data_IF_566995539601
#
_entry.id   IF_566995539601
#
_cell.length_a   1.000
_cell.length_b   1.000
_cell.length_c   1.000
_cell.angle_alpha   90.00
_cell.angle_beta   90.00
_cell.angle_gamma   90.00
#
_symmetry.space_group_name_H-M   'P 1'
#
loop_
_entity.id
_entity.type
_entity.pdbx_description
1 polymer ?
#
# COMPACT_ATOMS: atom_id res chain seq x y z
N UNK A 1 -9.90 -0.74 -17.21
CA UNK A 1 -8.29 -0.63 -17.47
C UNK A 1 -8.08 -1.95 -16.28
N UNK A 2 -6.21 -1.95 -16.76
CA UNK A 2 -5.90 -2.94 -15.89
C UNK A 2 -4.60 -2.60 -15.10
N UNK A 3 -4.79 -2.91 -13.45
CA UNK A 3 -3.90 -2.58 -12.83
C UNK A 3 -3.08 -3.37 -11.78
N UNK A 4 -1.61 -3.49 -12.05
CA UNK A 4 -0.68 -4.35 -11.72
C UNK A 4 -0.29 -4.22 -10.08
N UNK A 5 -0.12 -4.76 -9.35
CA UNK A 5 0.12 -4.52 -8.19
C UNK A 5 1.17 -5.88 -7.75
N UNK A 6 2.81 -5.64 -7.62
CA UNK A 6 3.81 -6.33 -7.58
C UNK A 6 4.33 -6.00 -5.74
N UNK A 7 4.67 -7.14 -5.12
CA UNK A 7 4.61 -6.21 -3.67
C UNK A 7 5.93 -7.44 -3.15
N UNK A 8 7.34 -7.00 -3.09
CA UNK A 8 8.57 -7.70 -2.53
C UNK A 8 8.45 -7.34 -1.36
N UNK A 9 8.75 -8.76 -0.75
CA UNK A 9 8.15 -9.19 1.03
C UNK A 9 9.70 -9.42 1.63
N UNK A 10 10.36 -8.66 2.43
CA UNK A 10 11.77 -9.70 3.01
C UNK A 10 11.25 -9.46 4.42
N UNK A 11 11.67 -10.78 5.39
CA UNK A 11 11.36 -10.49 6.63
C UNK A 11 12.54 -11.62 7.00
N UNK A 12 13.36 -11.06 7.70
CA UNK A 12 14.96 -12.07 8.19
C UNK A 12 15.83 -12.53 6.64
N UNK A 13 15.82 -13.66 6.57
CA UNK A 13 16.29 -14.31 5.30
C UNK A 13 15.54 -14.70 4.27
N UNK A 14 14.03 -14.31 4.62
CA UNK A 14 13.31 -15.09 3.49
C UNK A 14 13.38 -13.61 2.79
N UNK A 15 11.84 -14.15 1.65
CA UNK A 15 12.15 -13.28 0.77
C UNK A 15 10.43 -13.72 -0.36
N UNK A 16 9.47 -13.12 -0.41
CA UNK A 16 7.99 -13.45 -0.82
C UNK A 16 7.92 -12.20 -2.25
N UNK A 17 7.08 -12.61 -3.64
CA UNK A 17 7.02 -11.56 -4.42
C UNK A 17 5.79 -12.16 -4.69
N UNK A 18 5.03 -10.74 -4.82
CA UNK A 18 3.12 -11.38 -4.43
C UNK A 18 3.22 -10.24 -6.35
N UNK A 19 2.85 -10.97 -6.65
CA UNK A 19 2.41 -10.26 -8.43
C UNK A 19 1.02 -10.69 -9.33
N UNK A 20 0.45 -9.66 -8.67
CA UNK A 20 -1.32 -9.51 -9.00
C UNK A 20 -1.68 -8.55 -10.31
N UNK A 21 -2.69 -9.05 -10.92
CA UNK A 21 -3.63 -8.05 -12.04
C UNK A 21 -5.13 -7.99 -11.42
N UNK A 22 -5.43 -6.55 -11.62
CA UNK A 22 -6.39 -6.58 -11.30
C UNK A 22 -7.23 -5.69 -12.33
N UNK A 23 -8.92 -5.63 -12.37
CA UNK A 23 -9.66 -4.52 -13.76
C UNK A 23 -10.08 -3.69 -12.23
N UNK A 24 -9.51 -2.64 -12.76
CA UNK A 24 -9.97 -1.68 -12.06
C UNK A 24 -10.54 -0.20 -12.98
N UNK A 25 -10.97 1.17 -12.03
CA UNK A 25 -10.32 2.47 -12.39
C UNK A 25 -9.59 3.58 -12.18
N UNK A 26 -8.98 4.15 -12.86
CA UNK A 26 -8.56 5.41 -12.21
C UNK A 26 -9.64 6.74 -12.50
N UNK A 27 -8.86 7.65 -11.16
CA UNK A 27 -9.98 8.76 -11.37
C UNK A 27 -8.86 9.90 -10.82
N UNK A 28 -9.29 10.85 -11.14
CA UNK A 28 -8.39 12.24 -10.29
C UNK A 28 -9.48 13.35 -10.07
N UNK A 29 -8.99 13.72 -9.12
CA UNK A 29 -10.15 14.31 -8.31
C UNK A 29 -9.06 15.54 -6.66
N UNK A 30 -9.35 16.72 -7.28
CA UNK A 30 -8.43 17.74 -6.16
C UNK A 30 -7.24 17.41 -5.73
N UNK A 31 -6.44 17.32 -6.77
CA UNK A 31 -5.08 16.99 -7.03
C UNK A 31 -4.58 15.59 -6.39
N UNK A 32 -5.29 14.88 -6.22
CA UNK A 32 -5.11 13.14 -6.36
C UNK A 32 -5.65 12.36 -7.13
N UNK A 33 -4.86 11.10 -7.22
CA UNK A 33 -5.14 10.16 -8.22
C UNK A 33 -5.46 9.11 -7.43
N UNK A 34 -7.02 8.41 -8.18
CA UNK A 34 -7.48 6.99 -7.23
C UNK A 34 -6.85 5.81 -8.25
N UNK A 35 -6.71 5.13 -7.44
CA UNK A 35 -7.29 3.73 -8.49
C UNK A 35 -8.22 2.91 -7.26
N UNK A 36 -9.17 2.47 -8.23
CA UNK A 36 -10.09 1.59 -7.45
C UNK A 36 -10.19 0.02 -8.21
N UNK A 37 -10.28 -1.27 -7.39
CA UNK A 37 -10.49 -2.31 -7.95
C UNK A 37 -11.39 -3.14 -6.72
N UNK A 38 -11.76 -4.63 -6.62
CA UNK A 38 -12.13 -5.46 -5.83
C UNK A 38 -10.88 -6.53 -6.32
N UNK A 39 -10.26 -6.88 -5.30
CA UNK A 39 -9.42 -8.10 -4.85
C UNK A 39 -10.21 -9.02 -5.03
N UNK A 40 -9.07 -10.48 -4.63
CA UNK A 40 -9.20 -11.64 -4.85
C UNK A 40 -10.86 -12.53 -3.56
N UNK A 41 -10.71 -11.49 -3.17
CA UNK A 41 -11.43 -12.03 -1.62
C UNK A 41 -12.97 -10.86 -1.72
N UNK A 42 -13.22 -10.35 -2.59
CA UNK A 42 -14.46 -10.16 -3.39
C UNK A 42 -14.31 -8.53 -2.25
N UNK A 43 -13.74 -7.77 -1.82
CA UNK A 43 -13.59 -6.55 -1.13
C UNK A 43 -12.67 -5.71 -1.98
N UNK A 44 -13.81 -4.56 -1.55
CA UNK A 44 -12.99 -3.16 -2.05
C UNK A 44 -11.93 -2.63 -2.28
N UNK A 45 -10.91 -2.23 -3.04
CA UNK A 45 -9.68 -1.51 -2.29
C UNK A 45 -9.56 -0.30 -3.21
N UNK A 46 -9.00 1.12 -2.31
CA UNK A 46 -9.16 2.13 -2.85
C UNK A 46 -7.40 2.63 -2.93
N UNK A 47 -6.98 2.96 -3.60
CA UNK A 47 -5.55 3.65 -3.53
C UNK A 47 -5.64 5.09 -3.74
N UNK A 48 -5.59 6.04 -2.73
CA UNK A 48 -5.74 7.32 -2.83
C UNK A 48 -4.11 8.01 -2.88
N UNK A 49 -3.51 9.03 -4.18
CA UNK A 49 -2.06 9.10 -3.62
C UNK A 49 -1.81 10.46 -4.71
N UNK A 50 -0.52 11.26 -3.98
CA UNK A 50 -0.23 12.33 -4.96
C UNK A 50 1.63 12.16 -5.15
N UNK A 51 2.13 12.75 -5.31
CA UNK A 51 3.27 13.48 -5.38
C UNK A 51 3.73 12.53 -3.84
N UNK A 52 3.12 12.67 -2.75
CA UNK A 52 3.66 12.97 -1.57
C UNK A 52 3.22 12.07 -0.46
N UNK A 53 2.14 11.19 -0.81
CA UNK A 53 1.56 10.34 0.30
C UNK A 53 0.57 9.53 -1.24
N UNK A 54 0.43 8.05 0.08
CA UNK A 54 -0.15 7.31 -0.67
C UNK A 54 -1.24 6.67 0.34
N UNK A 55 -2.51 6.79 0.58
CA UNK A 55 -3.66 5.67 1.19
C UNK A 55 -4.07 4.46 0.78
N UNK A 56 -3.84 3.72 1.10
CA UNK A 56 -4.48 2.23 0.76
C UNK A 56 -5.88 1.76 1.91
N UNK A 57 -6.48 1.34 1.24
CA UNK A 57 -8.26 1.42 2.10
C UNK A 57 -8.64 0.00 1.41
N UNK A 58 -8.47 -0.83 2.31
CA UNK A 58 -8.91 -1.85 1.76
C UNK A 58 -10.46 -1.80 2.59
N UNK A 59 -11.42 -1.96 1.74
CA UNK A 59 -12.94 -2.12 3.02
C UNK A 59 -13.61 -3.41 3.08
N UNK A 60 -12.76 -3.81 4.10
CA UNK A 60 -13.47 -5.28 4.90
C UNK A 60 -13.89 -4.69 5.91
N UNK A 61 -14.44 -5.46 6.86
CA UNK A 61 -15.37 -5.52 8.21
C UNK A 61 -14.48 -6.26 9.22
N UNK A 62 -13.46 -4.79 10.36
CA UNK A 62 -13.47 -3.67 9.57
C UNK A 62 -12.20 -3.40 8.75
N UNK A 63 -12.43 -2.35 8.40
CA UNK A 63 -11.15 -1.54 7.51
C UNK A 63 -10.05 -1.69 7.68
N UNK A 64 -8.57 -2.24 6.75
CA UNK A 64 -7.44 -2.16 6.88
C UNK A 64 -7.30 -0.76 6.21
N UNK A 65 -6.39 0.52 6.85
CA UNK A 65 -5.85 1.58 6.42
C UNK A 65 -4.39 1.46 6.14
N UNK A 66 -3.62 1.87 5.40
CA UNK A 66 -2.18 2.15 5.52
C UNK A 66 -1.86 3.48 4.68
N UNK A 67 -1.35 3.96 5.70
CA UNK A 67 -0.63 5.65 4.96
C UNK A 67 0.87 5.34 4.72
N UNK A 68 1.43 6.34 3.33
CA UNK A 68 2.79 6.62 3.43
C UNK A 68 2.87 7.58 2.86
N UNK A 69 4.18 8.58 3.43
CA UNK A 69 4.30 9.63 3.39
C UNK A 69 6.03 9.41 2.74
N UNK A 70 5.85 10.57 1.98
CA UNK A 70 7.61 10.70 1.21
C UNK A 70 8.54 10.86 2.48
N UNK A 71 7.93 12.09 3.39
CA UNK A 71 9.03 12.72 3.98
C UNK A 71 8.76 12.83 5.85
N UNK A 72 7.74 12.02 5.84
CA UNK A 72 7.69 11.68 7.15
C UNK A 72 7.66 10.22 7.32
N UNK A 73 6.71 9.50 8.64
CA UNK A 73 6.43 8.57 9.18
C UNK A 73 4.89 8.39 9.26
N UNK A 74 3.86 7.30 8.52
CA UNK A 74 2.92 7.24 8.57
C UNK A 74 2.36 5.57 9.40
N UNK A 75 1.23 5.00 9.12
CA UNK A 75 1.15 4.03 9.57
C UNK A 75 -0.15 3.56 9.27
N UNK A 76 -0.31 1.77 9.64
CA UNK A 76 -1.04 0.71 9.36
C UNK A 76 -2.03 0.58 10.54
N UNK A 77 -3.28 0.70 10.19
CA UNK A 77 -4.24 -0.24 10.92
C UNK A 77 -4.92 -1.54 10.51
N UNK A 78 -4.77 -2.50 10.73
CA UNK A 78 -5.21 -3.78 10.09
C UNK A 78 -5.62 -4.73 11.08
N UNK A 79 -6.57 -5.24 10.73
CA UNK A 79 -7.45 -5.84 11.63
C UNK A 79 -6.87 -7.68 11.44
N UNK A 80 -6.87 -8.16 12.19
CA UNK A 80 -6.47 -9.60 12.20
C UNK A 80 -6.93 -10.29 13.25
N UNK A 81 -7.15 -11.84 13.07
CA UNK A 81 -7.91 -12.95 13.96
C UNK A 81 -7.40 -12.70 15.51
N UNK A 82 -6.45 -11.81 15.85
CA UNK A 82 -5.93 -11.43 17.13
C UNK A 82 -6.72 -9.74 17.45
N UNK A 83 -7.47 -9.31 16.69
CA UNK A 83 -8.25 -7.61 17.08
C UNK A 83 -7.27 -7.16 16.16
N UNK A 84 -7.69 -5.47 16.05
CA UNK A 84 -7.14 -4.64 15.51
C UNK A 84 -5.29 -4.50 15.90
N UNK A 85 -4.54 -4.21 14.69
CA UNK A 85 -3.43 -3.89 15.27
C UNK A 85 -2.79 -2.65 14.61
N UNK A 86 -1.87 -2.39 14.83
CA UNK A 86 -1.37 -1.00 14.75
C UNK A 86 -0.11 -0.69 14.20
N UNK A 87 0.62 -0.25 12.97
CA UNK A 87 2.09 -0.39 12.82
C UNK A 87 2.35 1.33 12.63
N UNK A 88 4.01 1.58 12.86
CA UNK A 88 4.33 2.60 12.53
C UNK A 88 4.94 1.88 10.94
N UNK A 89 4.82 3.12 10.17
CA UNK A 89 5.60 2.79 8.63
C UNK A 89 6.33 4.12 8.30
N UNK A 90 7.84 3.44 8.02
CA UNK A 90 8.69 4.41 7.36
C UNK A 90 9.03 4.01 5.89
N UNK A 91 9.15 5.15 4.91
CA UNK A 91 9.20 5.37 3.74
C UNK A 91 10.23 5.63 3.34
N UNK A 92 11.39 4.91 2.54
CA UNK A 92 12.72 5.59 1.93
C UNK A 92 12.45 5.82 1.38
N UNK A 93 11.68 5.21 -0.24
CA UNK A 93 11.48 5.72 -1.18
C UNK A 93 9.97 6.00 -1.82
N UNK A 94 10.17 7.40 -2.20
CA UNK A 94 8.36 7.05 -3.19
C UNK A 94 8.73 8.46 -4.21
N UNK A 95 8.12 7.21 -5.51
CA UNK A 95 8.17 7.47 -6.55
C UNK A 95 7.05 7.63 -7.45
N UNK A 96 6.50 8.60 -7.61
CA UNK A 96 5.36 8.69 -8.49
C UNK A 96 5.78 9.28 -9.85
N UNK A 97 5.11 8.31 -11.16
CA UNK A 97 5.11 8.77 -12.40
C UNK A 97 3.73 8.14 -13.43
N UNK A 98 3.70 9.26 -14.85
CA UNK A 98 2.74 8.74 -15.58
C UNK A 98 2.55 6.73 -15.49
N UNK A 99 1.70 6.37 -14.96
CA UNK A 99 0.96 5.33 -14.92
C UNK A 99 1.78 4.34 -14.07
N UNK A 100 2.72 4.39 -12.79
CA UNK A 100 3.49 4.33 -12.13
C UNK A 100 4.23 4.67 -11.22
N UNK A 101 3.63 4.20 -10.04
CA UNK A 101 3.67 4.07 -8.27
C UNK A 101 4.64 2.89 -7.84
N UNK A 102 6.33 3.62 -7.05
CA UNK A 102 7.48 2.73 -6.54
C UNK A 102 7.28 3.46 -4.94
N UNK A 103 6.88 2.46 -3.98
CA UNK A 103 7.59 2.69 -2.71
C UNK A 103 8.52 1.70 -2.06
N UNK A 104 9.28 1.64 -1.31
CA UNK A 104 10.17 1.14 -0.95
C UNK A 104 9.83 1.72 1.01
N UNK A 105 9.56 0.63 1.91
CA UNK A 105 9.16 0.91 2.94
C UNK A 105 9.22 0.01 4.06
N UNK A 106 9.28 -0.04 5.68
CA UNK A 106 9.33 -0.86 6.68
C UNK A 106 8.22 -0.92 7.05
N UNK A 107 7.88 -2.22 8.09
CA UNK A 107 6.77 -1.89 8.78
C UNK A 107 7.16 -2.07 10.04
N UNK A 108 6.93 -1.40 11.26
CA UNK A 108 7.72 -1.51 12.80
C UNK A 108 6.68 -1.48 13.46
N UNK A 109 7.02 -1.80 14.87
CA UNK A 109 5.86 -1.49 16.07
C UNK A 109 5.99 0.10 16.20
N UNK A 110 4.83 0.10 16.81
CA UNK A 110 4.69 1.68 16.47
C UNK A 110 5.82 2.50 17.61
N UNK A 111 6.53 1.64 18.55
CA UNK A 111 7.80 2.46 19.22
C UNK A 111 8.64 2.29 18.28
N UNK A 112 8.72 1.74 17.19
CA UNK A 112 9.41 1.62 16.24
C UNK A 112 10.99 0.50 16.64
N UNK A 113 11.02 0.16 17.54
CA UNK A 113 12.15 -0.48 17.72
C UNK A 113 12.22 -1.90 17.38
N UNK A 114 11.18 -2.94 16.84
CA UNK A 114 11.06 -3.87 15.88
C UNK A 114 9.92 -3.83 14.68
N UNK A 115 11.05 -4.44 13.36
CA UNK A 115 10.62 -4.56 12.28
C UNK A 115 10.45 -5.61 11.56
N UNK A 116 9.00 -5.80 11.43
CA UNK A 116 8.52 -6.94 11.07
C UNK A 116 8.99 -7.55 9.75
N UNK A 117 8.76 -6.16 8.62
CA UNK A 117 9.46 -6.78 7.13
C UNK A 117 9.49 -5.51 6.61
N UNK A 118 10.38 -5.74 5.39
CA UNK A 118 10.93 -4.41 4.74
C UNK A 118 9.61 -5.06 3.01
N UNK A 119 9.92 -3.94 2.29
CA UNK A 119 8.75 -3.52 1.34
C UNK A 119 9.23 -3.15 0.37
N UNK A 120 9.23 -3.87 -1.24
CA UNK A 120 9.33 -2.68 -2.29
C UNK A 120 7.91 -3.28 -2.73
N UNK A 121 6.76 -1.86 -3.31
CA UNK A 121 5.71 -2.09 -3.79
C UNK A 121 5.89 -1.73 -4.98
N UNK A 122 5.07 -2.11 -6.00
CA UNK A 122 5.13 -1.38 -7.20
C UNK A 122 3.42 -1.41 -7.61
N UNK A 123 3.13 -0.18 -8.17
CA UNK A 123 1.78 -0.18 -9.01
C UNK A 123 1.59 0.40 -10.68
N UNK A 124 1.53 -0.42 -10.88
CA UNK A 124 1.46 -0.01 -12.68
C UNK A 124 -0.35 0.30 -13.59
N UNK A 125 -0.37 0.79 -14.01
CA UNK A 125 -1.76 1.07 -14.52
C UNK A 125 -1.88 1.66 -15.80
N UNK A 126 -2.64 1.13 -17.05
CA UNK A 126 -2.81 2.15 -18.13
C UNK A 126 -4.29 2.88 -18.42
N UNK A 127 -3.96 4.34 -18.22
CA UNK A 127 -5.10 5.18 -18.50
C UNK A 127 -5.51 4.96 -19.81
#
# INVERSE_FOLDING_TARGET
MQIRIQNTIRFGEEMEIVDQYYKGEWKEKAGFQYLLYTNEEDEKVALKFSNDELVMTRFSSPKSIMRFYKNEDGGAIIPTPMGIQQFLITTNLFQLEAGHLHLSYRLLTLDGEQEFANYQLLVEWEE
#
